data_IF_203531684373
#
_entry.id   IF_203531684373
#
_cell.length_a   1.000
_cell.length_b   1.000
_cell.length_c   1.000
_cell.angle_alpha   90.00
_cell.angle_beta   90.00
_cell.angle_gamma   90.00
#
_symmetry.space_group_name_H-M   'P 1'
#
loop_
_entity.id
_entity.type
_entity.pdbx_description
1 polymer ?
#
# COMPACT_ATOMS: atom_id res chain seq x y z
N UNK A 1 13.18 -11.57 -34.94
CA UNK A 1 12.46 -13.48 -34.23
C UNK A 1 13.43 -13.33 -33.02
N UNK A 2 13.39 -13.01 -31.74
CA UNK A 2 11.71 -13.09 -31.05
C UNK A 2 11.86 -11.66 -30.31
N UNK A 3 10.59 -11.33 -30.61
CA UNK A 3 10.29 -9.98 -29.63
C UNK A 3 9.52 -10.81 -28.28
N UNK A 4 9.93 -11.12 -27.36
CA UNK A 4 9.77 -11.90 -25.80
C UNK A 4 8.32 -11.70 -25.44
N UNK A 5 7.41 -12.49 -26.02
CA UNK A 5 5.96 -11.89 -25.90
C UNK A 5 5.54 -12.08 -24.61
N UNK A 6 6.29 -11.34 -23.41
CA UNK A 6 5.77 -11.14 -22.39
C UNK A 6 5.15 -9.73 -21.79
N UNK A 7 4.59 -9.25 -23.03
CA UNK A 7 4.47 -7.85 -22.81
C UNK A 7 2.67 -7.51 -22.69
N UNK A 8 1.70 -8.98 -23.04
CA UNK A 8 0.41 -8.62 -23.58
C UNK A 8 -0.25 -9.54 -22.85
N UNK A 9 -0.62 -9.17 -21.64
CA UNK A 9 -2.02 -8.85 -20.57
C UNK A 9 -1.78 -9.23 -19.11
N UNK A 10 -2.74 -8.18 -19.11
CA UNK A 10 -3.96 -7.53 -18.65
C UNK A 10 -4.04 -7.02 -17.17
N UNK A 11 -4.10 -5.78 -16.77
CA UNK A 11 -4.21 -5.49 -15.17
C UNK A 11 -3.29 -6.24 -14.54
N UNK A 12 -2.36 -5.55 -13.79
CA UNK A 12 -1.72 -6.21 -12.99
C UNK A 12 -2.80 -6.69 -11.33
N UNK A 13 -3.35 -7.73 -11.20
CA UNK A 13 -3.70 -8.33 -10.23
C UNK A 13 -2.93 -7.57 -9.08
N UNK A 14 -3.83 -6.84 -8.01
CA UNK A 14 -3.05 -6.16 -6.77
C UNK A 14 -2.95 -7.37 -6.26
N UNK A 15 -1.79 -8.19 -6.21
CA UNK A 15 -1.83 -9.33 -5.58
C UNK A 15 -0.93 -9.12 -4.32
N UNK A 16 -1.31 -9.68 -2.99
CA UNK A 16 -0.38 -9.38 -1.54
C UNK A 16 0.96 -9.92 -2.01
N UNK A 17 1.99 -9.31 -2.27
CA UNK A 17 3.32 -9.97 -2.06
C UNK A 17 3.45 -10.80 -1.35
N UNK A 18 4.24 -11.49 -1.57
CA UNK A 18 4.67 -13.03 -0.50
C UNK A 18 5.79 -12.31 0.53
N UNK A 19 5.03 -12.16 2.30
CA UNK A 19 6.18 -12.00 2.83
C UNK A 19 7.28 -11.95 2.79
N UNK A 20 8.19 -13.18 2.72
CA UNK A 20 9.27 -13.66 2.36
C UNK A 20 10.14 -12.12 1.14
N UNK A 21 9.23 -11.86 0.24
CA UNK A 21 9.65 -10.73 -0.73
C UNK A 21 9.44 -9.39 0.00
N UNK A 22 8.62 -9.29 1.03
CA UNK A 22 8.34 -8.16 1.72
C UNK A 22 9.73 -7.83 2.21
N UNK A 23 9.83 -9.09 3.56
CA UNK A 23 11.22 -8.84 4.36
C UNK A 23 12.51 -8.73 3.44
N UNK A 24 12.88 -9.46 2.58
CA UNK A 24 14.20 -9.78 1.58
C UNK A 24 14.00 -7.65 0.94
N UNK A 25 13.02 -7.41 0.72
CA UNK A 25 13.02 -6.24 0.19
C UNK A 25 13.42 -4.89 0.87
N UNK A 26 12.77 -5.04 2.39
CA UNK A 26 13.04 -4.40 3.78
C UNK A 26 14.66 -4.50 3.64
N UNK A 27 15.32 -5.52 3.93
CA UNK A 27 16.60 -5.70 4.28
C UNK A 27 17.59 -5.85 3.21
N UNK A 28 17.11 -5.23 1.70
CA UNK A 28 17.60 -4.85 1.10
C UNK A 28 17.59 -3.14 0.68
N UNK A 29 16.88 -2.62 0.91
CA UNK A 29 16.09 -1.23 1.14
C UNK A 29 15.60 -0.68 -0.17
N UNK A 30 14.95 -1.67 -0.80
CA UNK A 30 13.99 -2.00 -2.26
C UNK A 30 12.51 -2.05 -2.40
N UNK A 31 11.92 -0.60 -1.39
CA UNK A 31 10.88 -0.92 -0.92
C UNK A 31 9.66 -0.88 -1.86
N UNK A 32 8.22 -1.17 -1.64
CA UNK A 32 7.27 -0.87 -2.60
C UNK A 32 6.79 0.99 -3.00
N UNK A 33 7.62 1.89 -2.47
CA UNK A 33 7.47 3.26 -2.75
C UNK A 33 8.99 3.78 -3.19
N UNK A 34 8.55 4.26 -4.51
CA UNK A 34 9.87 4.91 -5.50
C UNK A 34 10.65 5.78 -4.31
N UNK A 35 11.05 5.57 -3.03
CA UNK A 35 11.70 6.32 -2.61
C UNK A 35 12.55 6.09 -1.18
N UNK A 36 12.73 4.46 -1.38
CA UNK A 36 13.66 4.03 -0.23
C UNK A 36 15.09 4.18 0.11
N UNK A 37 15.34 4.60 -0.92
CA UNK A 37 16.48 5.37 0.00
C UNK A 37 17.26 6.43 -0.42
N UNK A 38 16.07 7.35 -0.64
CA UNK A 38 16.11 9.22 -0.66
C UNK A 38 15.47 9.30 0.50
N UNK A 39 14.55 8.81 1.33
CA UNK A 39 14.08 10.06 2.60
C UNK A 39 14.93 10.66 3.32
N UNK A 40 16.53 10.07 3.64
CA UNK A 40 17.04 11.01 4.56
C UNK A 40 17.39 12.50 4.18
N UNK A 41 17.36 12.56 2.67
CA UNK A 41 17.20 13.89 2.33
C UNK A 41 15.53 14.64 2.01
N UNK A 42 14.86 14.05 2.25
CA UNK A 42 13.21 14.51 2.06
C UNK A 42 12.85 15.65 3.26
N UNK A 43 13.36 15.66 4.52
CA UNK A 43 13.07 16.61 5.80
C UNK A 43 13.68 17.97 5.25
N UNK A 44 13.98 18.45 3.84
CA UNK A 44 14.16 20.19 3.90
C UNK A 44 13.58 20.34 2.61
N UNK A 45 11.92 19.71 2.66
CA UNK A 45 11.03 20.47 1.21
C UNK A 45 10.01 20.65 2.21
N UNK A 46 9.59 21.18 2.49
CA UNK A 46 8.24 21.85 3.09
C UNK A 46 7.27 22.43 2.06
N UNK A 47 7.07 20.79 1.49
CA UNK A 47 5.55 20.96 0.42
C UNK A 47 4.81 21.00 1.85
N UNK A 48 4.06 22.32 1.27
CA UNK A 48 2.86 22.70 1.94
C UNK A 48 2.08 22.40 1.61
N UNK A 49 1.05 21.38 2.25
CA UNK A 49 -0.23 20.04 1.58
C UNK A 49 -1.04 21.51 1.42
N UNK A 50 -2.06 21.71 0.36
CA UNK A 50 -2.93 22.48 0.22
C UNK A 50 -3.82 21.99 0.91
N UNK A 51 -4.81 23.25 1.36
CA UNK A 51 -6.05 22.70 2.49
C UNK A 51 -6.98 21.59 1.49
N UNK A 52 -7.12 21.97 -0.03
CA UNK A 52 -7.75 21.13 -0.53
C UNK A 52 -7.20 19.73 -0.88
N UNK A 53 -6.12 19.37 -0.76
CA UNK A 53 -5.15 18.06 -1.06
C UNK A 53 -5.54 17.59 0.56
N UNK A 54 -5.31 18.52 2.02
CA UNK A 54 -5.43 18.19 3.17
C UNK A 54 -7.00 17.45 3.40
N UNK A 55 -7.83 18.27 2.96
CA UNK A 55 -9.42 17.80 2.72
C UNK A 55 -9.68 16.49 1.97
N UNK A 56 -9.22 15.54 1.10
CA UNK A 56 -9.10 14.99 0.14
C UNK A 56 -8.45 13.63 1.18
N UNK A 57 -7.12 13.75 1.87
CA UNK A 57 -6.83 13.07 2.66
C UNK A 57 -7.41 12.50 3.41
N UNK A 58 -7.93 13.24 4.37
CA UNK A 58 -8.85 13.40 5.29
C UNK A 58 -10.07 12.20 5.28
N UNK A 59 -11.08 12.70 3.70
CA UNK A 59 -11.75 11.83 3.21
C UNK A 59 -11.24 10.30 2.96
N UNK A 60 -10.44 10.19 2.40
CA UNK A 60 -10.01 8.85 2.14
C UNK A 60 -9.38 8.12 3.52
N UNK A 61 -9.15 8.86 4.51
CA UNK A 61 -8.70 8.41 5.73
C UNK A 61 -10.03 7.49 6.02
N UNK A 62 -11.14 8.47 6.19
CA UNK A 62 -12.26 8.47 7.00
C UNK A 62 -12.76 6.95 6.04
N UNK A 63 -12.51 7.04 4.78
CA UNK A 63 -13.27 5.97 4.25
C UNK A 63 -12.31 4.04 4.81
N UNK A 64 -11.38 4.29 4.53
CA UNK A 64 -10.54 3.70 5.37
C UNK A 64 -10.70 3.17 6.65
N UNK A 65 -10.59 3.69 7.30
CA UNK A 65 -11.14 3.37 8.81
C UNK A 65 -12.38 2.93 9.03
N UNK A 66 -13.66 3.70 8.17
CA UNK A 66 -14.52 2.48 8.20
C UNK A 66 -14.68 1.17 7.76
N UNK A 67 -13.71 0.91 6.43
CA UNK A 67 -13.90 0.11 5.85
C UNK A 67 -12.97 -1.26 7.27
N UNK A 68 -12.31 -0.60 7.87
CA UNK A 68 -11.15 -1.60 8.90
C UNK A 68 -12.14 -1.83 9.84
N UNK A 69 -12.99 -0.96 10.09
CA UNK A 69 -14.05 -1.43 11.31
C UNK A 69 -15.45 -2.56 11.01
N UNK A 70 -15.85 -2.34 9.72
CA UNK A 70 -16.31 -3.45 9.48
C UNK A 70 -16.05 -5.26 9.24
N UNK A 71 -14.51 -4.52 8.61
CA UNK A 71 -13.67 -6.36 8.17
C UNK A 71 -12.82 -6.70 9.82
N UNK A 72 -12.84 -5.82 10.80
CA UNK A 72 -12.76 -5.98 12.15
C UNK A 72 -13.75 -6.71 12.34
N UNK A 73 -15.12 -6.46 12.48
CA UNK A 73 -16.36 -7.13 12.74
C UNK A 73 -16.43 -8.46 12.26
N UNK A 74 -15.82 -8.06 11.35
CA UNK A 74 -16.47 -9.71 10.37
C UNK A 74 -15.20 -10.89 10.57
N UNK A 75 -13.88 -10.08 11.03
CA UNK A 75 -12.92 -11.43 11.57
C UNK A 75 -13.40 -11.52 13.13
N UNK A 76 -13.92 -10.09 13.69
CA UNK A 76 -14.39 -10.84 15.32
C UNK A 76 -15.76 -11.95 15.28
N UNK A 77 -16.42 -11.66 14.16
CA UNK A 77 -17.86 -13.28 14.44
C UNK A 77 -17.17 -14.10 13.76
N UNK A 78 -16.16 -14.15 12.51
CA UNK A 78 -15.91 -15.53 12.32
C UNK A 78 -14.86 -15.76 13.96
N UNK A 79 -14.17 -15.24 14.38
CA UNK A 79 -13.11 -16.14 15.66
C UNK A 79 -14.19 -16.70 16.58
N UNK A 80 -15.60 -16.23 16.79
CA UNK A 80 -16.23 -16.26 17.65
C UNK A 80 -17.51 -17.03 17.61
N UNK A 81 -17.41 -17.56 16.42
CA UNK A 81 -18.20 -19.08 15.50
C UNK A 81 -17.57 -20.21 15.17
N UNK A 82 -16.21 -20.03 15.43
CA UNK A 82 -15.03 -21.00 15.14
C UNK A 82 -14.35 -21.59 17.23
N UNK A 83 -15.07 -21.39 17.94
CA UNK A 83 -15.07 -21.90 19.06
C UNK A 83 -16.00 -22.57 20.06
#
# INVERSE_FOLDING_TARGET
MEIDEKTRNTCSNWTCPNDRELLLRAKLETGWSFKTNSYQNFNTKNDSINEQERSIIVDVLMRAQKSEEIENKRIWYLRLLNF
#
